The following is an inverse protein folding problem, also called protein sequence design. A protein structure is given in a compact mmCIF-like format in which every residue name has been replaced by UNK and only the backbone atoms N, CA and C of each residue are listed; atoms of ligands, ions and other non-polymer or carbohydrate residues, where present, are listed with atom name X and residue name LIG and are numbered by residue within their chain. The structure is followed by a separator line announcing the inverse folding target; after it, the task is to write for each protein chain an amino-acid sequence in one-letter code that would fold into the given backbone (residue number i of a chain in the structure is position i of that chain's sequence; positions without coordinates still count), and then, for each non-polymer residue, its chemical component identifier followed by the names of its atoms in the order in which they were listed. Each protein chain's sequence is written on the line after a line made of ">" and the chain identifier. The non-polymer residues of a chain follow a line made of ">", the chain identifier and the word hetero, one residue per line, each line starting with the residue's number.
data_IF_524547153205
#
_entry.id   IF_524547153205
#
_cell.length_a   1.000
_cell.length_b   1.000
_cell.length_c   1.000
_cell.angle_alpha   90.00
_cell.angle_beta   90.00
_cell.angle_gamma   90.00
#
_symmetry.space_group_name_H-M   'P 1'
#
loop_
_entity.id
_entity.type
_entity.pdbx_description
1 polymer ?
#
# COMPACT_ATOMS: atom_id res chain seq x y z
N UNK A 1 -6.17 -2.60 -45.19
CA UNK A 1 -6.52 -3.40 -44.34
C UNK A 1 -5.32 -4.85 -44.70
N UNK A 2 -5.37 -5.74 -45.92
CA UNK A 2 -5.05 -6.46 -45.90
C UNK A 2 -3.53 -6.45 -45.42
N UNK A 3 -2.66 -5.62 -45.77
CA UNK A 3 -1.41 -5.53 -45.10
C UNK A 3 -0.97 -5.92 -43.76
N UNK A 4 -2.26 -5.29 -42.89
CA UNK A 4 -2.03 -5.18 -41.82
C UNK A 4 -2.25 -6.27 -41.18
N UNK A 5 -3.42 -7.26 -42.03
CA UNK A 5 -3.87 -8.78 -41.57
C UNK A 5 -2.29 -9.73 -41.82
N UNK A 6 -0.86 -9.38 -42.64
CA UNK A 6 -0.25 -10.59 -42.51
C UNK A 6 0.54 -10.01 -41.79
N UNK A 7 0.35 -8.96 -40.59
CA UNK A 7 1.23 -9.02 -39.22
C UNK A 7 0.78 -9.36 -38.08
N UNK A 8 1.85 -10.16 -37.62
CA UNK A 8 0.96 -10.88 -36.54
C UNK A 8 1.76 -10.10 -35.48
N UNK A 9 0.83 -9.45 -34.07
CA UNK A 9 1.36 -9.31 -32.90
C UNK A 9 1.95 -10.67 -31.90
N UNK A 10 3.24 -10.77 -31.57
CA UNK A 10 3.46 -11.84 -30.71
C UNK A 10 2.42 -11.62 -29.17
N UNK A 11 2.16 -10.99 -28.67
CA UNK A 11 1.60 -10.08 -27.07
C UNK A 11 0.43 -11.60 -27.45
N UNK A 12 -0.72 -12.03 -28.29
CA UNK A 12 -2.00 -12.45 -28.75
C UNK A 12 -1.66 -13.13 -29.84
N UNK A 13 -0.39 -13.63 -30.52
CA UNK A 13 -0.43 -14.76 -31.52
C UNK A 13 -1.64 -14.05 -32.60
N UNK A 14 -1.94 -13.56 -33.07
CA UNK A 14 -3.16 -13.82 -33.84
C UNK A 14 -2.85 -11.83 -34.56
N UNK A 15 -3.17 -11.79 -35.74
CA UNK A 15 -2.74 -10.23 -36.37
C UNK A 15 -3.55 -8.93 -35.94
N UNK A 16 -2.74 -8.31 -36.65
CA UNK A 16 -3.43 -6.75 -36.15
C UNK A 16 -4.76 -6.44 -36.34
N UNK A 17 -5.29 -6.63 -37.21
CA UNK A 17 -6.82 -6.41 -37.68
C UNK A 17 -7.39 -7.25 -36.57
N UNK A 18 -7.17 -8.63 -36.43
CA UNK A 18 -8.40 -10.02 -35.92
C UNK A 18 -7.93 -9.13 -34.01
N UNK A 19 -6.76 -9.03 -33.77
CA UNK A 19 -6.52 -8.72 -32.68
C UNK A 19 -7.44 -7.80 -32.14
N UNK A 20 -7.70 -6.72 -33.00
CA UNK A 20 -8.66 -5.09 -32.79
C UNK A 20 -7.46 -4.44 -32.36
N UNK A 21 -5.84 -4.41 -33.10
CA UNK A 21 -4.99 -3.28 -32.48
C UNK A 21 -5.52 -2.01 -33.41
N UNK A 22 -5.98 -2.13 -34.90
CA UNK A 22 -6.37 -1.24 -35.71
C UNK A 22 -7.11 -0.19 -35.16
N UNK A 23 -7.00 1.09 -34.25
CA UNK A 23 -8.34 1.65 -34.13
C UNK A 23 -9.11 2.35 -34.81
N UNK A 24 -8.77 2.59 -36.17
CA UNK A 24 -9.29 3.43 -37.22
C UNK A 24 -9.24 3.17 -38.53
N UNK A 25 -9.78 2.98 -39.71
CA UNK A 25 -9.49 2.41 -40.88
C UNK A 25 -8.60 3.51 -41.32
N UNK A 26 -7.24 2.68 -41.57
CA UNK A 26 -6.45 3.56 -42.56
C UNK A 26 -6.95 4.73 -43.32
N UNK A 27 -6.14 5.63 -43.19
CA UNK A 27 -6.40 6.75 -44.17
C UNK A 27 -5.29 7.02 -45.17
N UNK A 28 -5.84 7.13 -46.48
CA UNK A 28 -4.74 7.05 -47.53
C UNK A 28 -4.85 8.75 -48.10
N UNK A 29 -3.79 9.48 -48.17
CA UNK A 29 -4.05 10.85 -48.59
C UNK A 29 -3.00 10.90 -49.93
N UNK A 30 -3.66 11.56 -51.02
CA UNK A 30 -2.97 11.58 -52.40
C UNK A 30 -2.01 12.57 -52.17
N UNK A 31 -0.99 12.86 -52.99
CA UNK A 31 -0.04 14.09 -53.32
C UNK A 31 -0.29 15.56 -53.16
N UNK A 32 0.09 16.32 -51.95
CA UNK A 32 -0.01 17.40 -52.34
C UNK A 32 0.15 18.18 -54.00
N UNK A 33 0.98 17.39 -54.32
CA UNK A 33 1.83 18.18 -55.63
C UNK A 33 2.23 16.90 -56.53
N UNK A 34 2.05 17.66 -58.15
CA UNK A 34 2.53 15.71 -58.84
C UNK A 34 3.86 15.52 -58.33
N UNK A 35 3.90 14.11 -58.32
CA UNK A 35 4.94 13.49 -58.14
C UNK A 35 5.59 13.36 -56.55
N UNK A 36 4.81 13.53 -55.72
CA UNK A 36 4.76 14.05 -54.28
C UNK A 36 4.49 12.47 -53.75
N UNK A 37 4.77 12.16 -52.22
CA UNK A 37 4.51 11.06 -52.10
C UNK A 37 3.34 10.86 -51.41
N UNK A 38 2.82 9.56 -51.74
CA UNK A 38 1.22 9.47 -51.14
C UNK A 38 1.85 9.36 -49.20
N UNK A 39 0.94 9.79 -48.79
CA UNK A 39 0.76 9.40 -47.65
C UNK A 39 -0.51 8.49 -46.66
N UNK A 40 0.34 7.66 -45.86
CA UNK A 40 -0.57 6.21 -45.04
C UNK A 40 -0.35 6.82 -43.93
N UNK A 41 -1.49 6.98 -43.24
CA UNK A 41 -1.86 7.53 -42.18
C UNK A 41 -2.42 5.77 -41.22
N UNK A 42 -1.77 5.73 -40.32
CA UNK A 42 -2.42 4.23 -39.32
C UNK A 42 -2.32 4.63 -37.79
N UNK A 43 -3.27 4.46 -37.37
CA UNK A 43 -3.27 4.44 -35.85
C UNK A 43 -3.39 3.13 -35.04
N UNK A 44 -2.42 2.72 -34.04
CA UNK A 44 -2.64 1.32 -33.92
C UNK A 44 -2.63 1.73 -31.89
N UNK A 45 -3.58 1.02 -32.24
CA UNK A 45 -3.47 0.98 -29.79
C UNK A 45 -3.33 -0.31 -29.22
N UNK A 46 -1.98 0.24 -28.46
CA UNK A 46 -1.50 -1.21 -27.75
C UNK A 46 -2.41 -1.62 -26.93
N UNK A 47 -1.94 -2.30 -26.07
CA UNK A 47 -2.17 -2.41 -24.18
C UNK A 47 -1.66 -2.05 -23.47
N UNK A 48 -0.54 -1.32 -23.35
CA UNK A 48 -0.01 -0.28 -22.67
C UNK A 48 1.68 0.49 -23.37
N UNK A 49 1.91 1.69 -22.66
CA UNK A 49 3.14 2.14 -23.52
C UNK A 49 4.46 1.45 -23.63
N UNK A 50 4.51 0.58 -22.18
CA UNK A 50 5.85 -0.28 -21.88
C UNK A 50 5.52 -1.58 -22.92
N UNK A 51 4.76 -1.98 -23.34
CA UNK A 51 4.96 -3.17 -24.62
C UNK A 51 6.18 -3.29 -25.24
N UNK A 52 6.27 -4.62 -24.63
CA UNK A 52 7.71 -4.91 -24.88
C UNK A 52 7.88 -5.08 -26.70
N UNK A 53 6.60 -5.52 -27.17
CA UNK A 53 6.96 -5.93 -28.61
C UNK A 53 5.96 -4.39 -29.51
N UNK A 54 6.06 -3.13 -28.92
CA UNK A 54 6.00 -2.02 -29.57
C UNK A 54 6.63 -1.40 -31.03
N UNK A 55 7.64 -1.51 -30.60
CA UNK A 55 8.59 -1.17 -31.80
C UNK A 55 8.76 -1.86 -32.90
N UNK A 56 8.71 -3.50 -32.52
CA UNK A 56 8.91 -4.51 -33.45
C UNK A 56 7.66 -4.45 -34.18
N UNK A 57 6.33 -4.32 -33.94
CA UNK A 57 5.22 -4.04 -34.26
C UNK A 57 4.53 -3.04 -35.13
N UNK A 58 5.56 -1.94 -34.96
CA UNK A 58 5.16 -0.84 -35.80
C UNK A 58 6.06 -0.88 -37.06
N UNK A 59 7.08 -1.34 -36.85
CA UNK A 59 8.40 -1.63 -37.43
C UNK A 59 8.05 -2.71 -38.83
N UNK A 60 6.93 -3.75 -38.37
CA UNK A 60 6.60 -4.59 -39.30
C UNK A 60 5.54 -4.43 -40.05
N UNK A 61 4.25 -3.76 -39.31
CA UNK A 61 3.00 -3.17 -39.72
C UNK A 61 3.49 -1.98 -40.82
N UNK A 62 4.39 -1.17 -40.88
CA UNK A 62 5.14 -0.04 -41.82
C UNK A 62 5.58 -1.23 -43.01
N UNK A 63 6.45 -1.58 -42.82
CA UNK A 63 7.22 -2.47 -43.81
C UNK A 63 6.10 -3.54 -44.92
N UNK A 64 4.76 -4.06 -43.93
CA UNK A 64 3.87 -4.83 -44.55
C UNK A 64 3.19 -3.64 -45.62
N UNK A 65 2.56 -2.59 -45.02
CA UNK A 65 1.82 -1.51 -45.86
C UNK A 65 2.69 -1.08 -46.82
N UNK A 66 4.08 -0.65 -46.92
CA UNK A 66 5.26 -0.39 -48.15
C UNK A 66 5.05 -1.59 -48.85
N UNK A 67 5.12 -2.87 -48.45
CA UNK A 67 5.20 -4.17 -49.49
C UNK A 67 4.12 -4.05 -50.26
N UNK A 68 2.83 -3.91 -49.76
CA UNK A 68 1.63 -4.02 -50.28
C UNK A 68 1.14 -3.11 -51.12
N UNK A 69 1.70 -1.83 -50.83
CA UNK A 69 1.38 -0.91 -51.64
C UNK A 69 2.43 -0.77 -53.11
N UNK A 70 3.10 -0.92 -52.76
CA UNK A 70 4.49 -1.21 -54.06
C UNK A 70 3.74 -2.64 -55.13
N UNK A 71 2.99 -3.55 -54.52
CA UNK A 71 2.55 -4.85 -54.91
C UNK A 71 1.52 -4.53 -55.83
N UNK A 72 0.10 -3.37 -55.41
CA UNK A 72 -0.50 -3.05 -55.91
C UNK A 72 -0.77 -2.11 -56.79
N UNK A 73 0.45 -1.42 -56.54
CA UNK A 73 1.01 -0.03 -58.16
C UNK A 73 1.59 -1.00 -59.42
N UNK A 74 1.02 -2.30 -59.53
CA UNK A 74 1.55 -3.38 -60.39
C UNK A 74 2.14 -2.65 -61.66
N UNK A 75 3.74 -2.95 -62.16
CA UNK A 75 4.02 -2.52 -63.49
C UNK A 75 3.90 -1.49 -64.47
N UNK A 76 3.17 -0.59 -63.90
CA UNK A 76 3.43 0.67 -64.89
C UNK A 76 4.32 1.58 -64.09
N UNK A 77 5.39 1.44 -64.69
CA UNK A 77 6.91 1.99 -64.94
C UNK A 77 6.37 3.40 -64.99
N UNK A 78 7.24 4.09 -64.40
CA UNK A 78 7.25 5.99 -64.36
C UNK A 78 7.30 6.93 -63.37
N UNK A 79 6.01 6.31 -62.43
CA UNK A 79 5.26 7.12 -61.35
C UNK A 79 4.93 6.53 -60.48
N UNK A 80 5.77 6.04 -59.67
CA UNK A 80 5.33 5.75 -58.40
C UNK A 80 6.28 7.02 -57.35
N UNK A 81 5.39 7.81 -57.09
CA UNK A 81 5.82 8.51 -55.86
C UNK A 81 6.26 7.37 -54.48
N UNK A 82 7.05 8.85 -53.93
CA UNK A 82 7.43 7.42 -52.88
C UNK A 82 6.14 7.51 -51.60
N UNK A 83 6.07 6.30 -50.93
CA UNK A 83 5.21 6.25 -50.29
C UNK A 83 5.52 7.00 -48.17
N UNK A 84 4.59 7.38 -48.29
CA UNK A 84 5.57 7.75 -46.91
C UNK A 84 4.59 7.12 -45.72
N UNK A 85 4.66 6.40 -44.74
CA UNK A 85 3.34 5.63 -43.70
C UNK A 85 4.23 6.37 -42.45
N UNK A 86 2.57 6.85 -41.98
CA UNK A 86 3.01 7.55 -40.65
C UNK A 86 2.09 6.11 -39.81
N UNK A 87 2.80 5.64 -38.79
CA UNK A 87 2.04 5.24 -37.62
C UNK A 87 2.26 5.68 -36.49
N UNK A 88 0.76 6.10 -35.93
CA UNK A 88 1.00 6.58 -34.55
C UNK A 88 0.42 5.67 -34.04
N UNK A 89 0.82 5.64 -32.57
CA UNK A 89 0.40 4.66 -31.48
C UNK A 89 -0.54 5.17 -30.50
N UNK A 90 -1.48 4.56 -30.42
CA UNK A 90 -2.73 5.19 -29.16
C UNK A 90 -2.15 3.62 -27.84
N UNK A 91 -2.72 4.12 -26.39
CA UNK A 91 -2.70 3.19 -25.84
C UNK A 91 -4.10 2.99 -24.74
N UNK A 92 -4.62 1.78 -25.51
CA UNK A 92 -5.66 1.60 -24.56
C UNK A 92 -5.16 1.77 -23.26
N UNK A 93 -6.21 2.42 -22.62
CA UNK A 93 -6.38 2.62 -21.18
C UNK A 93 -6.96 1.71 -20.95
N UNK A 94 -6.65 0.93 -20.45
CA UNK A 94 -7.53 -0.26 -19.95
C UNK A 94 -8.20 0.40 -19.48
N UNK A 95 -9.66 0.22 -19.29
CA UNK A 95 -10.34 0.96 -17.99
C UNK A 95 -9.51 0.22 -16.59
N UNK A 96 -9.01 1.09 -15.84
CA UNK A 96 -8.57 0.51 -14.65
C UNK A 96 -9.19 -0.47 -13.97
N UNK A 97 -8.94 -1.67 -14.04
CA UNK A 97 -10.03 -2.44 -12.54
C UNK A 97 -9.83 -1.35 -12.03
N UNK A 98 -10.97 -0.98 -11.53
CA UNK A 98 -11.73 -0.33 -10.15
C UNK A 98 -11.04 -0.79 -9.36
N UNK A 99 -9.82 -0.87 -8.73
CA UNK A 99 -9.01 -1.23 -7.85
C UNK A 99 -9.68 -2.07 -7.01
N UNK A 100 -10.49 -3.47 -7.01
CA UNK A 100 -11.54 -4.00 -6.03
C UNK A 100 -10.94 -3.47 -4.60
N UNK A 101 -11.97 -3.35 -4.08
CA UNK A 101 -11.72 -2.77 -2.98
C UNK A 101 -10.85 -3.79 -1.45
N UNK A 102 -9.92 -4.12 -1.50
CA UNK A 102 -9.11 -5.40 -1.41
C UNK A 102 -9.81 -5.74 0.03
N UNK A 103 -10.46 -4.79 1.09
CA UNK A 103 -10.79 -5.00 1.97
C UNK A 103 -12.31 -4.83 2.15
N UNK A 104 -13.51 -4.93 1.29
CA UNK A 104 -14.65 -4.48 1.47
C UNK A 104 -15.13 -4.00 2.38
N UNK A 105 -15.20 -4.88 3.63
CA UNK A 105 -15.86 -5.09 4.94
C UNK A 105 -15.11 -4.26 6.15
N UNK A 106 -13.67 -3.60 5.59
CA UNK A 106 -13.40 -2.95 6.87
C UNK A 106 -13.70 -1.31 6.75
N UNK A 107 -14.28 -0.89 7.67
CA UNK A 107 -14.61 0.48 8.07
C UNK A 107 -13.28 1.57 8.33
N UNK A 108 -12.73 1.20 9.28
CA UNK A 108 -11.41 2.43 9.00
C UNK A 108 -9.98 1.61 8.97
N UNK A 109 -8.86 1.68 7.86
CA UNK A 109 -7.62 1.40 8.21
C UNK A 109 -7.15 2.37 8.47
N UNK A 110 -5.91 2.03 9.55
CA UNK A 110 -5.08 3.42 10.48
C UNK A 110 -3.51 2.45 10.29
N UNK A 111 -3.17 3.29 9.48
CA UNK A 111 -1.57 2.98 9.90
C UNK A 111 -1.31 3.38 11.05
N UNK A 112 -0.20 2.65 11.75
CA UNK A 112 0.19 3.08 13.28
C UNK A 112 2.17 2.96 12.53
N UNK A 113 2.53 4.07 12.38
CA UNK A 113 3.61 4.50 11.60
C UNK A 113 4.85 5.21 13.00
N UNK A 114 6.19 4.99 12.64
CA UNK A 114 7.08 5.69 13.17
C UNK A 114 8.39 6.23 12.12
N UNK A 115 8.68 7.41 12.47
CA UNK A 115 9.91 7.86 11.66
C UNK A 115 11.22 6.91 12.34
N UNK A 116 11.51 6.36 13.35
CA UNK A 116 12.23 5.75 13.64
C UNK A 116 12.18 3.80 14.59
N UNK A 117 13.24 3.40 14.17
CA UNK A 117 12.83 2.22 14.86
C UNK A 117 13.09 3.24 16.78
N UNK A 118 12.61 1.28 17.35
CA UNK A 118 13.33 1.22 18.85
C UNK A 118 11.90 2.24 19.66
N UNK A 119 10.98 2.96 19.06
CA UNK A 119 10.24 4.12 20.08
C UNK A 119 8.83 3.15 20.09
N UNK A 120 8.77 2.24 19.90
CA UNK A 120 7.83 1.25 20.25
C UNK A 120 6.54 1.04 19.51
N UNK A 121 6.57 1.45 18.56
CA UNK A 121 5.74 1.52 17.59
C UNK A 121 4.68 -0.01 17.74
N UNK A 122 5.13 -1.44 17.60
CA UNK A 122 4.43 -2.57 17.80
C UNK A 122 3.81 -3.03 19.08
N UNK A 123 4.51 -2.34 20.06
CA UNK A 123 3.93 -2.53 21.28
C UNK A 123 2.50 -1.64 21.32
N UNK A 124 2.36 -0.63 20.74
CA UNK A 124 1.35 0.47 20.91
C UNK A 124 0.37 -0.19 19.91
N UNK A 125 0.99 -0.64 18.81
CA UNK A 125 0.05 -1.22 17.88
C UNK A 125 -0.91 -2.54 18.17
N UNK A 126 -0.01 -3.21 18.88
CA UNK A 126 -0.32 -4.50 19.56
C UNK A 126 -1.53 -4.21 20.65
N UNK A 127 -1.22 -3.19 21.55
CA UNK A 127 -2.20 -2.45 22.77
C UNK A 127 -3.21 -1.72 22.23
N UNK A 128 -3.10 -0.83 21.23
CA UNK A 128 -4.11 -0.49 20.49
C UNK A 128 -5.39 -1.52 19.88
N UNK A 129 -5.31 -1.96 19.04
CA UNK A 129 -5.58 -3.58 18.61
C UNK A 129 -6.51 -4.28 20.01
N UNK A 130 -5.63 -4.75 20.80
CA UNK A 130 -6.57 -5.20 21.84
C UNK A 130 -7.21 -4.22 22.72
N UNK A 131 -7.33 -3.27 22.72
CA UNK A 131 -7.81 -2.00 23.55
C UNK A 131 -9.24 -1.48 22.57
N UNK A 132 -8.74 -1.59 21.63
CA UNK A 132 -9.89 -1.48 20.35
C UNK A 132 -11.32 -3.10 21.03
N UNK A 133 -10.84 -4.12 20.90
CA UNK A 133 -11.15 -4.98 20.77
C UNK A 133 -12.33 -5.62 22.24
N UNK A 134 -11.39 -4.64 23.18
CA UNK A 134 -12.12 -4.78 24.39
C UNK A 134 -13.41 -3.31 24.58
N UNK A 135 -13.25 -2.36 23.71
CA UNK A 135 -14.38 -1.49 24.20
C UNK A 135 -15.47 -1.89 23.08
N UNK A 136 -15.27 -3.46 22.09
CA UNK A 136 -16.54 -4.17 21.63
C UNK A 136 -16.58 -4.12 20.04
N UNK A 137 -15.34 -3.30 19.40
CA UNK A 137 -15.07 -3.17 17.95
C UNK A 137 -14.36 -4.41 17.32
N UNK A 138 -15.06 -4.61 16.01
CA UNK A 138 -14.11 -6.08 15.42
C UNK A 138 -12.77 -5.67 14.84
N UNK A 139 -11.59 -5.87 15.34
CA UNK A 139 -10.52 -5.54 14.94
C UNK A 139 -9.80 -6.29 14.59
N UNK A 140 -8.75 -5.85 13.24
CA UNK A 140 -7.87 -6.69 12.13
C UNK A 140 -6.71 -6.02 12.78
N UNK A 141 -5.56 -6.59 12.93
CA UNK A 141 -4.38 -6.52 12.80
C UNK A 141 -2.93 -7.04 11.53
N UNK A 142 -2.60 -6.16 10.98
CA UNK A 142 -1.43 -6.66 9.85
C UNK A 142 -0.50 -6.03 10.37
N UNK A 143 1.22 -7.01 10.64
CA UNK A 143 1.79 -6.87 10.99
C UNK A 143 2.57 -6.60 9.45
N UNK A 144 3.25 -5.71 9.23
CA UNK A 144 3.77 -5.85 7.78
C UNK A 144 5.29 -4.60 7.89
N UNK A 145 5.84 -5.51 8.80
CA UNK A 145 7.14 -5.24 9.43
C UNK A 145 8.02 -6.51 8.85
N UNK A 146 8.60 -6.69 8.20
CA UNK A 146 8.79 -7.93 7.58
C UNK A 146 10.32 -8.47 8.07
N UNK A 147 10.82 -6.99 8.36
CA UNK A 147 12.40 -7.67 8.87
C UNK A 147 12.44 -7.34 10.34
N UNK A 148 11.27 -7.16 11.16
CA UNK A 148 11.37 -7.60 12.36
C UNK A 148 9.82 -7.92 12.96
N UNK A 149 9.16 -9.21 12.43
CA UNK A 149 7.76 -9.27 12.57
C UNK A 149 7.63 -9.56 14.26
N UNK A 150 7.52 -8.89 15.00
CA UNK A 150 6.86 -9.14 16.44
C UNK A 150 5.58 -9.51 16.94
N UNK A 151 4.54 -9.53 16.00
CA UNK A 151 3.33 -9.69 16.91
C UNK A 151 2.75 -11.05 17.12
N UNK A 152 3.75 -12.08 16.51
CA UNK A 152 3.30 -13.17 16.75
C UNK A 152 4.18 -13.30 18.21
N UNK A 153 5.18 -12.91 18.31
CA UNK A 153 5.72 -12.75 20.44
C UNK A 153 4.48 -12.33 21.25
N UNK A 154 4.57 -11.13 20.32
CA UNK A 154 3.07 -10.48 21.65
C UNK A 154 1.91 -10.82 21.81
N UNK A 155 1.46 -11.37 20.86
CA UNK A 155 0.12 -12.39 21.08
C UNK A 155 0.08 -14.01 21.41
N UNK A 156 1.47 -14.11 22.14
CA UNK A 156 1.90 -15.65 22.55
C UNK A 156 1.66 -16.37 21.42
N UNK A 157 1.45 -16.72 20.09
CA UNK A 157 0.87 -16.82 18.82
C UNK A 157 2.13 -17.61 18.30
N UNK A 158 3.74 -17.61 18.56
CA UNK A 158 4.39 -18.09 17.50
C UNK A 158 4.39 -19.49 17.05
N UNK A 159 3.82 -20.17 18.10
CA UNK A 159 3.29 -21.57 17.23
C UNK A 159 2.42 -21.65 16.81
N UNK A 160 1.38 -21.02 16.15
CA UNK A 160 0.14 -20.99 15.90
C UNK A 160 0.64 -20.77 14.45
N UNK A 161 -0.23 -21.50 13.16
CA UNK A 161 -0.07 -21.47 11.76
C UNK A 161 -1.20 -20.93 10.79
N UNK A 162 -1.37 -19.65 10.29
CA UNK A 162 -2.98 -19.53 9.49
C UNK A 162 -3.04 -20.59 8.82
N UNK A 163 -4.23 -21.00 8.58
CA UNK A 163 -4.55 -22.46 7.95
C UNK A 163 -5.15 -21.94 6.41
N UNK A 164 -5.70 -22.38 5.78
CA UNK A 164 -6.35 -22.40 4.48
C UNK A 164 -7.57 -22.86 4.46
N UNK A 165 -8.79 -21.60 4.60
CA UNK A 165 -10.31 -22.38 3.79
C UNK A 165 -10.78 -21.71 2.64
N UNK A 166 -11.49 -22.97 1.71
CA UNK A 166 -12.48 -22.35 0.96
C UNK A 166 -13.28 -21.99 0.91
N UNK A 167 -13.51 -20.44 0.54
CA UNK A 167 -14.60 -19.50 0.51
C UNK A 167 -14.98 -19.07 -0.47
N UNK A 168 -16.01 -19.14 -1.14
CA UNK A 168 -16.80 -18.65 -2.65
C UNK A 168 -15.78 -19.27 -3.68
N UNK A 169 -15.39 -20.49 -3.73
CA UNK A 169 -14.50 -21.07 -4.43
C UNK A 169 -12.81 -20.59 -4.41
N UNK A 170 -12.91 -19.76 -3.63
CA UNK A 170 -11.28 -19.01 -3.16
C UNK A 170 -10.60 -19.62 -2.00
N UNK A 171 -9.31 -20.24 -1.89
CA UNK A 171 -8.73 -20.82 -1.00
C UNK A 171 -8.12 -19.32 -0.37
N UNK A 172 -8.79 -18.72 1.20
CA UNK A 172 -8.30 -17.47 1.46
C UNK A 172 -7.73 -18.30 3.25
N UNK A 173 -6.57 -17.19 3.15
CA UNK A 173 -5.74 -17.39 4.46
C UNK A 173 -6.47 -16.76 6.08
N UNK A 174 -7.09 -18.15 7.08
CA UNK A 174 -7.61 -17.86 8.03
C UNK A 174 -7.15 -17.13 9.35
N UNK A 175 -6.71 -15.60 9.25
CA UNK A 175 -6.47 -14.82 10.22
C UNK A 175 -6.61 -15.41 11.81
N UNK A 176 -5.47 -15.46 12.86
CA UNK A 176 -5.44 -16.00 13.96
C UNK A 176 -6.25 -15.21 14.71
N UNK A 177 -7.11 -15.63 15.56
CA UNK A 177 -7.57 -14.86 16.71
C UNK A 177 -7.16 -14.92 17.78
N UNK A 178 -6.98 -14.13 18.31
CA UNK A 178 -6.16 -14.05 19.83
C UNK A 178 -6.52 -12.50 20.29
N UNK A 179 -7.01 -12.63 21.24
CA UNK A 179 -7.49 -11.27 22.88
C UNK A 179 -8.65 -10.67 21.70
N UNK A 180 -9.35 -11.10 20.95
CA UNK A 180 -10.66 -10.61 19.84
C UNK A 180 -9.94 -9.58 19.20
N UNK A 181 -9.23 -9.75 18.48
CA UNK A 181 -8.32 -9.30 17.39
C UNK A 181 -7.98 -10.55 16.39
N UNK A 182 -8.06 -10.54 15.40
CA UNK A 182 -7.75 -10.61 13.78
C UNK A 182 -6.45 -10.50 13.30
N UNK A 183 -5.59 -11.23 13.44
CA UNK A 183 -3.98 -11.06 13.61
C UNK A 183 -3.59 -11.91 12.25
N UNK A 184 -2.85 -11.08 11.13
CA UNK A 184 -1.56 -11.95 10.62
C UNK A 184 -0.30 -11.24 10.73
N UNK A 185 0.62 -11.73 10.16
CA UNK A 185 2.37 -11.52 10.46
C UNK A 185 2.91 -11.96 9.75
N UNK A 186 3.72 -11.43 8.90
CA UNK A 186 4.47 -12.19 7.88
C UNK A 186 5.78 -13.16 8.42
N UNK A 187 5.57 -13.39 10.08
CA UNK A 187 6.19 -13.48 11.06
C UNK A 187 5.69 -15.42 10.88
N UNK A 188 4.55 -15.57 10.73
CA UNK A 188 3.91 -16.67 10.76
C UNK A 188 4.36 -17.56 9.66
N UNK A 189 5.23 -17.10 8.61
CA UNK A 189 5.45 -17.86 7.34
C UNK A 189 7.11 -17.85 7.32
N UNK A 190 7.64 -17.14 7.90
CA UNK A 190 9.29 -17.09 7.89
C UNK A 190 9.46 -17.91 8.81
N UNK A 191 10.61 -18.73 8.70
CA UNK A 191 11.13 -19.44 10.32
C UNK A 191 11.90 -18.05 10.86
N UNK A 192 12.20 -18.08 12.15
CA UNK A 192 12.63 -17.19 13.23
C UNK A 192 14.64 -17.74 13.00
N UNK A 193 14.68 -18.78 12.68
CA UNK A 193 16.25 -19.20 12.56
C UNK A 193 17.16 -18.89 11.59
N UNK A 194 16.29 -18.87 10.21
CA UNK A 194 16.75 -18.71 8.84
C UNK A 194 16.57 -17.15 8.44
N UNK A 195 17.38 -16.82 8.00
CA UNK A 195 18.00 -15.49 7.40
C UNK A 195 17.29 -15.14 6.15
N UNK A 196 15.74 -15.19 5.62
CA UNK A 196 15.63 -15.11 4.63
C UNK A 196 16.09 -13.98 3.84
N UNK A 197 16.36 -13.92 2.69
CA UNK A 197 16.93 -12.56 2.15
C UNK A 197 15.91 -12.38 1.71
N UNK A 198 14.62 -11.43 1.98
CA UNK A 198 13.26 -10.86 1.38
C UNK A 198 13.77 -9.68 0.91
N UNK A 199 13.79 -9.49 -0.56
CA UNK A 199 14.13 -9.05 -1.72
C UNK A 199 12.82 -8.06 -1.46
N UNK A 200 12.85 -6.73 -2.08
CA UNK A 200 11.88 -5.97 -1.97
C UNK A 200 10.64 -5.85 -2.78
N UNK A 201 10.90 -7.03 -3.99
CA UNK A 201 9.06 -7.42 -4.98
C UNK A 201 8.72 -8.65 -4.14
N UNK A 202 9.50 -9.37 -3.38
CA UNK A 202 9.04 -10.56 -2.95
C UNK A 202 8.56 -10.07 -1.41
N UNK A 203 8.96 -9.44 -0.50
CA UNK A 203 8.00 -8.45 0.64
C UNK A 203 6.93 -8.01 0.19
N UNK A 204 6.67 -7.41 -1.06
CA UNK A 204 5.56 -6.25 -1.27
C UNK A 204 4.64 -7.49 -2.04
N UNK A 205 5.13 -8.33 -2.75
CA UNK A 205 3.83 -9.37 -3.39
C UNK A 205 3.12 -10.67 -2.17
N UNK A 206 4.10 -10.96 -1.06
CA UNK A 206 3.69 -11.54 0.32
C UNK A 206 2.71 -10.65 0.62
N UNK A 207 2.89 -9.11 1.24
CA UNK A 207 2.08 -8.08 1.84
C UNK A 207 0.93 -7.99 1.12
N UNK A 208 0.87 -8.07 -0.14
CA UNK A 208 -0.56 -8.19 -1.32
C UNK A 208 -1.29 -9.41 -0.76
N UNK A 209 -0.77 -10.43 -0.64
CA UNK A 209 -1.30 -11.45 -0.79
C UNK A 209 -1.76 -11.56 1.51
N UNK A 210 -1.33 -11.53 2.27
CA UNK A 210 -1.54 -10.87 3.26
C UNK A 210 -2.91 -10.13 3.63
N UNK A 211 -3.60 -9.19 2.45
CA UNK A 211 -3.96 -8.40 2.41
C UNK A 211 -5.13 -8.80 1.73
N UNK A 212 -5.30 -9.24 0.79
CA UNK A 212 -5.77 -9.70 -0.57
C UNK A 212 -6.58 -11.04 -0.13
N UNK A 213 -6.06 -11.88 0.23
CA UNK A 213 -6.15 -13.54 0.24
C UNK A 213 -6.41 -13.89 1.67
N UNK A 214 -6.98 -12.74 2.85
CA UNK A 214 -7.44 -13.21 3.84
C UNK A 214 -8.47 -13.06 3.78
N UNK A 215 -8.92 -14.11 4.85
CA UNK A 215 -10.62 -13.63 5.00
C UNK A 215 -10.96 -13.06 6.48
N UNK A 216 -10.34 -12.06 6.12
CA UNK A 216 -10.98 -10.48 7.17
C UNK A 216 -11.83 -10.09 7.87
N UNK A 217 -13.25 -10.68 6.70
CA UNK A 217 -14.76 -10.65 6.81
C UNK A 217 -14.78 -8.81 7.33
N UNK A 218 -15.75 -8.77 8.12
CA UNK A 218 -15.86 -7.08 8.31
C UNK A 218 -15.47 -6.53 9.47
N UNK A 219 -14.98 -5.78 9.47
CA UNK A 219 -13.88 -4.93 10.58
C UNK A 219 -14.19 -3.00 10.77
N UNK A 220 -14.53 -3.06 12.35
CA UNK A 220 -14.53 -1.87 12.26
C UNK A 220 -13.57 -1.07 12.22
N UNK A 221 -12.56 -1.41 12.45
CA UNK A 221 -10.76 -1.27 12.81
C UNK A 221 -10.04 -2.00 12.14
N UNK A 222 -9.15 -1.66 10.98
CA UNK A 222 -8.14 -2.57 10.53
C UNK A 222 -6.67 -1.66 11.41
N UNK A 223 -5.72 -1.95 12.14
CA UNK A 223 -4.84 -1.82 12.20
C UNK A 223 -3.51 -2.20 11.66
N UNK A 224 -2.49 -1.27 10.69
CA UNK A 224 -1.22 -1.80 10.19
C UNK A 224 0.04 -1.07 10.97
N UNK A 225 0.39 -2.35 11.11
CA UNK A 225 1.72 -2.11 12.01
C UNK A 225 2.98 -2.62 10.62
N UNK A 226 3.14 -0.33 10.80
CA UNK A 226 4.08 -0.40 9.76
C UNK A 226 5.62 -0.90 9.88
N UNK A 227 6.29 -1.13 8.91
CA UNK A 227 7.66 -1.32 9.41
C UNK A 227 8.76 0.66 9.79
N UNK A 228 9.28 0.39 10.33
CA UNK A 228 10.28 1.77 10.92
C UNK A 228 10.32 2.74 9.66
N UNK A 229 10.39 3.94 9.97
CA UNK A 229 11.03 4.99 8.57
C UNK A 229 9.85 5.17 7.44
N UNK A 230 10.58 4.99 6.20
CA UNK A 230 9.89 5.59 5.02
C UNK A 230 10.03 4.77 3.92
N UNK A 231 9.76 3.40 4.00
CA UNK A 231 10.50 1.98 3.17
C UNK A 231 8.99 2.09 2.07
N UNK A 232 9.69 0.84 0.87
CA UNK A 232 8.75 0.75 -0.24
C UNK A 232 7.31 0.26 0.10
N UNK A 233 7.17 -0.27 1.50
CA UNK A 233 6.28 -1.28 2.10
C UNK A 233 5.13 0.17 2.51
N UNK A 234 5.56 0.80 3.03
CA UNK A 234 4.49 2.08 3.09
C UNK A 234 3.44 2.94 1.22
N UNK A 235 4.46 2.39 0.44
CA UNK A 235 4.16 3.47 -0.66
C UNK A 235 3.36 1.78 -1.03
N UNK A 236 3.57 0.85 -0.97
CA UNK A 236 3.15 -0.26 -1.36
C UNK A 236 1.63 -0.25 -0.75
N UNK A 237 1.41 -0.29 0.91
CA UNK A 237 0.46 -0.14 1.76
C UNK A 237 -0.53 0.86 1.30
N UNK A 238 0.02 2.78 0.88
CA UNK A 238 -0.84 3.72 0.03
C UNK A 238 -1.46 3.33 -1.22
N UNK A 239 -0.70 2.43 -1.97
CA UNK A 239 -1.40 2.23 -3.10
C UNK A 239 -1.96 1.06 -3.28
N UNK A 240 -2.00 0.09 -2.20
CA UNK A 240 -3.35 -0.82 -1.84
C UNK A 240 -4.44 -0.76 -1.62
N UNK A 241 -4.38 0.46 -0.52
CA UNK A 241 -5.23 0.68 0.68
C UNK A 241 -5.94 2.52 0.91
N UNK A 242 -6.91 2.39 0.97
CA UNK A 242 -7.70 3.52 1.40
C UNK A 242 -7.53 3.89 3.01
N UNK A 243 -6.05 4.07 3.19
CA UNK A 243 -6.11 4.59 4.65
C UNK A 243 -6.47 5.52 4.95
N UNK A 244 -7.56 5.20 6.24
CA UNK A 244 -8.15 6.31 6.46
C UNK A 244 -7.70 7.55 7.34
N UNK A 245 -6.51 6.95 8.31
CA UNK A 245 -5.44 8.10 8.55
C UNK A 245 -4.23 7.61 9.13
N UNK A 246 -3.05 7.72 9.53
CA UNK A 246 -1.85 7.64 10.10
C UNK A 246 -1.97 8.04 11.49
N UNK A 247 -1.36 7.25 12.53
CA UNK A 247 -1.03 7.66 14.18
C UNK A 247 0.75 7.47 14.17
N UNK A 248 1.30 8.48 14.54
CA UNK A 248 2.83 8.47 14.46
C UNK A 248 2.99 8.11 15.76
N UNK A 249 3.86 7.24 16.32
CA UNK A 249 4.79 6.93 17.36
C UNK A 249 5.86 7.29 17.46
N UNK A 250 5.97 8.45 18.94
CA UNK A 250 7.55 9.09 18.92
C UNK A 250 7.70 8.63 20.60
N UNK A 251 8.98 9.05 20.76
CA UNK A 251 9.54 9.15 22.15
C UNK A 251 10.17 11.13 22.18
N UNK A 252 9.92 11.42 23.40
CA UNK A 252 10.44 13.25 23.53
C UNK A 252 11.55 12.97 23.00
N UNK A 253 12.49 12.14 22.91
CA UNK A 253 14.13 12.79 21.97
C UNK A 253 13.99 13.22 20.67
N UNK A 254 14.21 14.51 20.76
CA UNK A 254 14.32 15.19 19.78
C UNK A 254 15.07 14.71 18.51
N UNK A 255 16.07 13.60 18.32
CA UNK A 255 16.43 13.05 17.11
C UNK A 255 15.50 11.56 16.93
N UNK A 256 14.56 11.53 17.68
CA UNK A 256 13.04 10.79 17.02
C UNK A 256 12.13 11.58 16.53
N UNK A 257 11.98 13.08 17.27
CA UNK A 257 10.93 13.92 16.47
C UNK A 257 11.54 14.22 15.70
N UNK A 258 12.60 14.96 14.93
CA UNK A 258 13.03 14.84 13.79
C UNK A 258 12.27 14.39 12.79
N UNK A 259 12.50 12.76 13.07
CA UNK A 259 12.41 11.87 12.33
C UNK A 259 10.55 11.33 12.22
N UNK A 260 9.95 11.62 13.62
CA UNK A 260 8.65 11.72 13.08
C UNK A 260 8.14 12.78 12.50
N UNK A 261 8.84 14.09 12.45
CA UNK A 261 8.26 15.29 11.45
C UNK A 261 8.18 14.68 9.87
N UNK A 262 9.63 13.66 9.11
CA UNK A 262 9.86 13.45 8.02
C UNK A 262 8.50 12.45 7.96
N UNK A 263 8.02 11.96 9.06
CA UNK A 263 6.70 10.46 8.77
C UNK A 263 5.60 11.43 8.76
N UNK A 264 5.36 12.60 9.60
CA UNK A 264 4.16 13.48 9.27
C UNK A 264 3.80 13.94 7.83
N UNK A 265 5.23 14.63 7.44
CA UNK A 265 5.53 15.07 6.01
C UNK A 265 5.42 14.21 4.64
N UNK A 266 5.40 12.83 4.88
CA UNK A 266 5.30 11.88 4.24
C UNK A 266 3.82 11.47 3.95
N UNK A 267 3.45 11.49 5.15
CA UNK A 267 1.69 11.21 4.86
C UNK A 267 0.94 12.57 4.05
N UNK A 268 1.39 13.98 4.67
CA UNK A 268 0.56 14.92 4.25
C UNK A 268 1.21 15.48 2.78
N UNK A 269 2.19 14.75 2.01
CA UNK A 269 2.74 14.91 0.88
C UNK A 269 1.34 14.72 -0.14
N UNK A 270 1.29 15.72 -1.12
CA UNK A 270 0.16 15.90 -1.94
C UNK A 270 -0.03 14.52 -3.07
N UNK A 271 0.66 13.55 -3.01
CA UNK A 271 0.64 12.09 -3.96
C UNK A 271 -0.06 11.41 -2.99
N UNK A 272 0.23 11.41 -1.53
CA UNK A 272 0.07 10.63 -0.13
C UNK A 272 -1.29 11.02 -0.19
N UNK A 273 -1.51 12.23 0.76
CA UNK A 273 -2.78 13.04 1.43
C UNK A 273 -3.82 11.89 2.54
N UNK A 274 -2.74 11.06 3.12
CA UNK A 274 -3.18 10.43 4.04
C UNK A 274 -3.44 11.91 5.73
N UNK A 275 -4.24 11.60 6.13
CA UNK A 275 -4.42 12.32 7.53
C UNK A 275 -3.63 11.76 8.27
N UNK A 276 -3.23 12.76 8.81
CA UNK A 276 -2.51 12.78 10.81
C UNK A 276 -3.53 12.71 11.30
N UNK A 277 -4.03 11.13 11.78
CA UNK A 277 -4.83 11.26 13.47
C UNK A 277 -4.10 11.76 14.56
N UNK A 278 -3.01 11.88 14.47
CA UNK A 278 -2.66 12.35 16.13
C UNK A 278 -0.78 11.74 16.24
N UNK A 279 -0.32 12.08 16.76
CA UNK A 279 1.14 11.52 17.73
C UNK A 279 0.59 10.89 18.96
N UNK A 280 1.41 9.74 19.11
CA UNK A 280 1.62 9.16 20.76
C UNK A 280 3.00 9.28 21.09
N UNK A 281 3.05 10.28 22.55
CA UNK A 281 4.68 10.11 23.22
C UNK A 281 4.48 9.20 23.93
N UNK A 282 5.35 7.91 24.03
CA UNK A 282 5.68 6.96 24.18
C UNK A 282 6.70 6.68 25.17
N UNK A 283 6.82 6.06 26.14
CA UNK A 283 8.04 6.44 27.05
C UNK A 283 8.41 7.72 27.37
N UNK A 284 6.97 8.22 27.93
CA UNK A 284 7.11 9.91 27.93
C UNK A 284 8.11 10.39 29.33
N UNK A 285 8.09 9.19 30.22
CA UNK A 285 8.83 9.22 31.20
C UNK A 285 8.67 7.67 32.14
N UNK A 286 9.50 7.89 33.31
CA UNK A 286 9.47 6.59 33.69
C UNK A 286 9.20 7.02 35.52
N UNK A 287 8.75 6.02 35.71
CA UNK A 287 7.89 5.53 37.42
C UNK A 287 8.41 4.65 37.88
N UNK A 288 9.38 4.51 38.89
CA UNK A 288 10.06 3.28 39.95
C UNK A 288 8.93 2.83 40.76
N UNK A 289 8.78 1.65 40.29
CA UNK A 289 8.16 0.77 41.54
C UNK A 289 7.65 1.34 42.97
N UNK A 290 8.93 1.88 43.48
CA UNK A 290 9.52 2.02 44.76
C UNK A 290 8.69 3.38 45.16
N UNK A 291 8.78 4.38 43.98
CA UNK A 291 8.71 5.89 43.71
C UNK A 291 7.37 5.97 43.19
N UNK A 292 6.46 5.53 42.98
CA UNK A 292 4.86 5.40 42.10
C UNK A 292 4.66 6.85 41.86
N UNK A 293 4.81 8.24 42.45
CA UNK A 293 3.72 9.51 42.56
C UNK A 293 5.15 10.39 41.66
N UNK A 294 6.77 9.44 41.16
CA UNK A 294 7.80 10.44 40.41
C UNK A 294 7.81 10.15 39.52
N UNK A 295 8.15 10.84 38.65
CA UNK A 295 8.09 10.82 37.18
C UNK A 295 9.68 11.37 36.57
N UNK A 296 10.41 10.71 36.17
CA UNK A 296 11.55 10.53 35.34
C UNK A 296 11.29 10.88 34.01
N UNK A 297 11.61 11.99 33.19
CA UNK A 297 12.07 12.32 31.96
C UNK A 297 12.96 12.17 31.23
N UNK A 298 13.54 10.55 31.07
CA UNK A 298 14.86 10.51 30.82
C UNK A 298 15.09 10.66 28.96
N UNK A 299 14.02 10.22 28.35
CA UNK A 299 14.00 10.76 26.65
C UNK A 299 13.75 12.27 26.81
N UNK A 300 13.74 13.37 27.68
CA UNK A 300 12.93 14.50 27.54
C UNK A 300 11.42 14.50 27.45
N UNK A 301 11.28 15.98 27.98
CA UNK A 301 9.60 16.06 28.48
C UNK A 301 8.91 16.60 27.47
N UNK A 302 7.67 16.70 27.11
CA UNK A 302 6.59 17.09 26.36
C UNK A 302 6.95 17.15 25.04
N UNK A 303 8.54 16.25 24.51
CA UNK A 303 9.24 16.91 23.07
C UNK A 303 7.86 16.46 22.38
N UNK A 304 7.00 15.58 22.10
CA UNK A 304 5.70 15.42 21.12
C UNK A 304 5.01 16.23 21.38
N UNK A 305 4.62 16.71 22.42
CA UNK A 305 3.40 17.13 22.78
C UNK A 305 3.60 19.23 22.01
N UNK A 306 4.83 19.68 21.75
CA UNK A 306 5.46 20.25 21.37
C UNK A 306 5.45 19.91 19.88
N UNK A 307 5.89 18.83 18.98
CA UNK A 307 5.81 18.88 18.16
C UNK A 307 4.41 18.75 17.13
N UNK A 308 3.48 17.81 18.19
CA UNK A 308 2.12 17.96 17.98
C UNK A 308 1.25 19.45 17.49
N UNK A 309 2.12 20.81 18.13
CA UNK A 309 1.48 21.82 18.55
C UNK A 309 1.98 22.28 17.12
N UNK A 310 3.45 22.58 17.02
CA UNK A 310 4.34 22.95 15.57
C UNK A 310 3.66 22.29 14.40
N UNK A 311 2.98 20.85 13.97
CA UNK A 311 2.83 20.37 12.74
C UNK A 311 1.11 20.25 13.01
N UNK A 312 0.52 21.31 14.11
CA UNK A 312 -1.04 21.36 13.93
C UNK A 312 -1.78 19.86 14.01
N UNK A 313 -1.58 19.05 14.70
CA UNK A 313 -1.94 17.62 14.83
C UNK A 313 -2.55 17.33 15.96
N UNK A 314 -3.06 16.80 16.82
CA UNK A 314 -3.38 16.51 18.38
C UNK A 314 -2.51 15.49 18.85
N UNK A 315 -2.47 15.51 19.82
CA UNK A 315 -1.58 14.19 20.79
C UNK A 315 -2.46 13.60 21.40
N UNK A 316 -2.64 12.14 20.85
CA UNK A 316 -3.64 11.20 21.36
C UNK A 316 -3.18 10.32 22.49
N UNK A 317 -1.88 10.27 23.37
CA UNK A 317 -1.50 9.99 24.66
C UNK A 317 0.14 10.07 24.62
N UNK A 318 0.55 9.70 25.80
CA UNK A 318 1.14 9.79 26.60
C UNK A 318 1.38 8.61 27.25
N UNK A 319 2.27 7.86 27.16
CA UNK A 319 2.72 6.37 27.36
C UNK A 319 4.03 6.40 28.49
N UNK A 320 3.62 6.07 29.86
CA UNK A 320 4.76 5.98 30.43
C UNK A 320 5.76 4.63 30.08
N UNK A 321 7.09 4.81 29.96
CA UNK A 321 7.74 3.58 29.90
C UNK A 321 7.73 2.65 31.84
N UNK A 322 7.63 1.50 31.34
CA UNK A 322 7.34 1.18 33.00
C UNK A 322 7.85 -0.37 32.38
N UNK A 323 8.43 -1.08 33.26
CA UNK A 323 9.18 -2.51 33.39
C UNK A 323 7.77 -3.63 32.46
N UNK A 324 6.74 -3.79 33.45
CA UNK A 324 5.72 -4.15 32.95
C UNK A 324 4.85 -4.48 31.76
N UNK A 325 5.36 -2.98 31.16
CA UNK A 325 4.62 -3.01 29.67
C UNK A 325 6.14 -4.14 28.71
N UNK A 326 7.15 -4.18 29.03
CA UNK A 326 8.46 -5.10 28.47
C UNK A 326 7.90 -6.30 28.54
N UNK A 327 7.69 -6.95 30.26
CA UNK A 327 7.55 -8.20 30.65
C UNK A 327 6.55 -8.86 29.91
N UNK A 328 5.24 -7.51 29.94
CA UNK A 328 3.85 -8.40 29.33
C UNK A 328 3.97 -8.37 27.69
N UNK A 329 5.11 -7.99 27.30
CA UNK A 329 5.61 -7.87 25.87
C UNK A 329 5.61 -9.01 25.54
N UNK A 330 6.91 -9.45 26.22
CA UNK A 330 7.82 -10.62 26.13
C UNK A 330 7.06 -12.03 26.46
N UNK A 331 6.16 -12.10 27.11
CA UNK A 331 5.25 -13.21 27.88
C UNK A 331 3.84 -13.20 26.73
N UNK A 332 3.60 -12.22 26.27
CA UNK A 332 2.75 -12.57 25.00
C UNK A 332 1.41 -12.48 25.75
N UNK A 333 1.05 -11.44 26.83
CA UNK A 333 -0.28 -10.57 27.63
C UNK A 333 0.11 -8.93 27.39
N UNK A 334 -0.30 -8.65 26.37
CA UNK A 334 -0.16 -6.84 26.26
C UNK A 334 -0.80 -6.11 27.38
N UNK A 335 -0.62 -5.70 27.69
CA UNK A 335 -1.17 -4.35 28.90
C UNK A 335 -2.14 -3.94 28.61
N UNK A 336 -2.75 -3.51 27.50
CA UNK A 336 -3.86 -3.77 27.53
C UNK A 336 -5.38 -4.56 28.17
N UNK A 337 -5.23 -5.96 28.31
CA UNK A 337 -6.14 -6.64 28.69
C UNK A 337 -6.35 -6.82 29.89
N UNK A 338 -5.19 -5.92 30.65
CA UNK A 338 -5.69 -5.68 31.79
C UNK A 338 -5.82 -4.16 32.62
N UNK A 339 -7.41 -3.43 32.76
CA UNK A 339 -7.46 -2.37 32.52
C UNK A 339 -7.56 -1.53 33.60
N UNK A 340 -7.45 -2.93 34.40
CA UNK A 340 -7.11 -2.20 36.20
C UNK A 340 -5.92 -1.66 36.49
N UNK A 341 -5.04 -1.83 35.54
CA UNK A 341 -4.03 -1.05 35.73
C UNK A 341 -3.69 0.15 34.79
N UNK A 342 -2.46 0.64 35.60
CA UNK A 342 -2.46 2.08 34.75
C UNK A 342 -2.08 2.12 33.77
N UNK A 343 -1.25 2.01 33.11
CA UNK A 343 -0.88 0.89 32.01
C UNK A 343 -1.74 0.49 30.76
N UNK A 344 -2.91 -0.37 31.58
CA UNK A 344 -3.84 -0.61 30.54
C UNK A 344 -4.99 0.25 30.33
N UNK A 345 -5.29 0.93 31.24
CA UNK A 345 -5.94 2.30 30.97
C UNK A 345 -5.52 3.25 30.23
N UNK A 346 -4.03 3.37 30.37
CA UNK A 346 -3.63 4.10 29.33
C UNK A 346 -3.78 3.88 27.66
N UNK A 347 -3.67 2.73 27.32
CA UNK A 347 -4.46 2.15 25.88
C UNK A 347 -5.79 2.03 25.84
N UNK A 348 -6.32 2.04 26.91
CA UNK A 348 -7.82 2.22 26.65
C UNK A 348 -8.24 3.30 26.07
N UNK A 349 -7.91 4.36 26.97
CA UNK A 349 -8.06 5.99 26.74
C UNK A 349 -7.57 6.43 25.43
N UNK A 350 -6.08 5.88 24.79
CA UNK A 350 -5.49 5.52 23.65
C UNK A 350 -6.34 5.61 22.51
N UNK A 351 -7.31 4.11 22.97
CA UNK A 351 -8.42 3.73 21.65
C UNK A 351 -9.21 4.57 21.64
N UNK A 352 -10.06 5.02 22.97
CA UNK A 352 -10.65 6.15 22.76
C UNK A 352 -10.91 7.15 22.58
N UNK A 353 -9.71 7.77 22.04
CA UNK A 353 -8.99 9.17 21.42
C UNK A 353 -8.69 8.79 20.27
N UNK A 354 -8.15 7.83 19.72
CA UNK A 354 -8.34 7.38 18.75
C UNK A 354 -9.76 7.34 17.83
N UNK A 355 -10.88 6.16 18.23
CA UNK A 355 -11.88 6.77 17.63
C UNK A 355 -12.47 7.41 17.70
N UNK A 356 -12.33 8.85 18.64
CA UNK A 356 -12.84 9.92 18.47
C UNK A 356 -12.38 10.86 17.58
N UNK A 357 -11.25 10.74 17.06
CA UNK A 357 -10.27 11.23 16.04
C UNK A 357 -10.83 11.01 14.53
N UNK A 358 -10.93 9.57 14.72
CA UNK A 358 -11.21 9.16 13.32
C UNK A 358 -12.91 8.89 13.11
N UNK A 359 -13.61 9.20 13.57
CA UNK A 359 -15.32 9.36 14.08
C UNK A 359 -15.26 11.04 13.65
N UNK A 360 -14.39 12.61 14.16
CA UNK A 360 -14.48 13.40 13.48
C UNK A 360 -14.16 13.15 11.77
N UNK A 361 -12.82 12.95 11.97
CA UNK A 361 -12.61 12.82 10.45
C UNK A 361 -13.50 12.25 9.41
N UNK A 362 -13.97 11.32 9.74
CA UNK A 362 -14.90 10.64 9.14
C UNK A 362 -16.32 11.67 8.73
N UNK A 363 -16.74 12.21 9.94
CA UNK A 363 -17.51 13.32 9.03
C UNK A 363 -17.13 14.86 8.46
N UNK A 364 -15.62 15.19 8.20
CA UNK A 364 -15.28 16.60 7.96
C UNK A 364 -14.41 15.88 6.80
N UNK A 365 -14.34 14.81 6.65
CA UNK A 365 -13.24 14.62 5.32
C UNK A 365 -14.08 13.44 4.52
N UNK A 366 -14.07 13.29 2.97
CA UNK A 366 -14.13 11.86 1.80
C UNK A 366 -13.42 11.02 2.55
N UNK A 367 -13.91 9.93 2.00
CA UNK A 367 -12.97 8.50 2.38
C UNK A 367 -11.39 8.83 1.66
N UNK A 368 -10.57 8.45 2.19
CA UNK A 368 -9.22 8.54 1.57
C UNK A 368 -9.49 7.54 0.62
N UNK A 369 -8.53 8.32 -0.78
CA UNK A 369 -8.81 7.25 -2.04
C UNK A 369 -7.33 7.02 -1.95
N UNK A 370 -7.12 5.40 -2.75
CA UNK A 370 -5.93 5.18 -3.08
C UNK A 370 -4.90 5.63 -3.94
N UNK A 371 -3.57 5.78 -3.50
CA UNK A 371 -2.55 6.29 -4.11
C UNK A 371 -2.22 5.93 -5.62
N UNK A 372 -3.00 6.06 -6.79
CA UNK A 372 -2.69 5.90 -7.79
C UNK A 372 -1.16 5.94 -7.87
N UNK A 373 -0.71 4.88 -8.81
CA UNK A 373 0.54 4.94 -9.60
C UNK A 373 0.63 5.51 -11.30
N UNK A 374 1.31 6.54 -11.24
CA UNK A 374 1.34 7.18 -12.48
C UNK A 374 1.68 6.46 -13.17
#
# INVERSE_FOLDING_TARGET
>A
MDALATVTYAGTKKNLVDSGMVADTPSVAAPATEGGPWKVKVVLEFPRDTDPFLKSTVKAAEAAIKYYCKKESGDRSQESGEISVEIITEFKSAPRPELEQLLPGVKNIIAVSSGKGGVGKSTVSANLAIALARLGYRVGLLDTDIFGPSMPKMFDVEDERPYAVKKDGRDLICPIEKYGVKLLSIGFFVSPTTATLWRGGMATSALKQLIADADWGELDYFILDTPPGTSDIHLTLLQTLPITGAVIVSTPQQVALADARKGIDMYRNEKVNVPILGLIENMAWFTPAELPDNKYYIFGKEGCKQLAQEMNVPLLAQIPLVQSICDNGDNGTPAALNSDTATGLAFINLAQAVVTVVNRRNKEQPRTKIVGTK
#
